data_IF_770575169141
#
_entry.id   IF_770575169141
#
_cell.length_a   1.000
_cell.length_b   1.000
_cell.length_c   1.000
_cell.angle_alpha   90.00
_cell.angle_beta   90.00
_cell.angle_gamma   90.00
#
_symmetry.space_group_name_H-M   'P 1'
#
loop_
_entity.id
_entity.type
_entity.pdbx_description
1 polymer ?
#
# COMPACT_ATOMS: atom_id res chain seq x y z
N UNK A 1 68.79 -60.29 -11.44
CA UNK A 1 69.27 -59.19 -10.83
C UNK A 1 69.91 -57.77 -11.09
N UNK A 2 68.40 -56.80 -11.79
CA UNK A 2 68.86 -55.46 -11.50
C UNK A 2 67.46 -54.69 -11.76
N UNK A 3 67.22 -53.48 -11.45
CA UNK A 3 66.56 -52.41 -11.22
C UNK A 3 65.19 -51.94 -12.09
N UNK A 4 64.35 -51.47 -11.39
CA UNK A 4 63.90 -49.74 -11.32
C UNK A 4 62.67 -49.62 -12.10
N UNK A 5 61.91 -48.94 -11.47
CA UNK A 5 60.86 -47.96 -11.98
C UNK A 5 59.33 -48.21 -12.96
N UNK A 6 58.06 -47.69 -12.15
CA UNK A 6 57.94 -46.67 -12.69
C UNK A 6 56.45 -46.27 -11.91
N UNK A 7 56.26 -45.06 -11.22
CA UNK A 7 55.53 -43.96 -10.62
C UNK A 7 54.26 -43.92 -10.93
N UNK A 8 53.04 -44.42 -10.73
CA UNK A 8 51.67 -43.55 -10.66
C UNK A 8 50.92 -43.18 -9.81
N UNK A 9 50.75 -41.96 -9.35
CA UNK A 9 49.47 -40.75 -8.35
C UNK A 9 48.53 -40.73 -8.77
N UNK A 10 47.59 -40.81 -8.05
CA UNK A 10 46.04 -40.30 -8.21
C UNK A 10 45.84 -39.95 -6.65
N UNK A 11 46.60 -38.35 -7.00
CA UNK A 11 45.72 -37.43 -5.87
C UNK A 11 43.84 -37.35 -6.33
N UNK A 12 43.19 -36.99 -5.74
CA UNK A 12 41.70 -36.57 -5.53
C UNK A 12 41.78 -35.24 -5.35
N UNK A 13 40.80 -34.34 -6.29
CA UNK A 13 40.59 -33.33 -6.13
C UNK A 13 39.53 -33.24 -5.91
N UNK A 14 38.84 -32.17 -4.76
CA UNK A 14 37.71 -30.95 -4.72
C UNK A 14 36.99 -30.87 -3.21
N UNK A 15 37.78 -30.11 -2.48
CA UNK A 15 36.55 -29.95 -1.57
C UNK A 15 36.94 -28.05 -1.11
N UNK A 16 36.99 -27.21 -2.10
CA UNK A 16 37.56 -25.84 -2.60
C UNK A 16 36.28 -24.84 -2.68
N UNK A 17 35.28 -25.75 -3.56
CA UNK A 17 34.72 -24.55 -4.16
C UNK A 17 33.33 -24.18 -4.15
N UNK A 18 32.84 -25.07 -2.62
CA UNK A 18 31.33 -24.84 -2.05
C UNK A 18 31.22 -23.29 -0.95
N UNK A 19 32.47 -22.91 -0.19
CA UNK A 19 32.52 -22.11 0.54
C UNK A 19 32.46 -20.38 0.04
N UNK A 20 33.20 -20.67 -1.25
CA UNK A 20 32.96 -19.44 -2.18
C UNK A 20 32.03 -19.02 -2.75
N UNK A 21 30.95 -19.58 -3.19
CA UNK A 21 29.55 -19.39 -3.45
C UNK A 21 29.28 -18.97 -2.10
N UNK A 22 28.81 -19.57 -1.14
CA UNK A 22 28.25 -19.27 0.25
C UNK A 22 28.44 -17.94 0.35
N UNK A 23 29.72 -17.57 0.43
CA UNK A 23 29.86 -15.85 0.40
C UNK A 23 29.71 -15.10 -0.27
N UNK A 24 29.58 -15.27 -1.72
CA UNK A 24 28.84 -14.23 -2.42
C UNK A 24 28.08 -14.01 -2.82
N UNK A 25 26.31 -15.02 -2.14
CA UNK A 25 25.49 -15.26 -1.79
C UNK A 25 25.14 -14.54 -0.79
N UNK A 26 25.53 -14.80 0.43
CA UNK A 26 25.59 -13.82 1.66
C UNK A 26 25.42 -12.22 1.59
N UNK A 27 27.07 -11.91 0.79
CA UNK A 27 27.22 -10.53 0.47
C UNK A 27 26.53 -10.23 -0.51
N UNK A 28 25.64 -10.43 -1.46
CA UNK A 28 24.44 -10.06 -2.28
C UNK A 28 23.14 -9.91 -1.32
N UNK A 29 22.71 -10.97 -0.33
CA UNK A 29 21.79 -10.54 0.27
C UNK A 29 21.88 -9.62 1.06
N UNK A 30 23.16 -9.49 1.80
CA UNK A 30 23.29 -7.95 2.73
C UNK A 30 23.43 -6.85 2.07
N UNK A 31 23.62 -6.36 0.46
CA UNK A 31 23.50 -5.58 -0.38
C UNK A 31 22.56 -5.26 -0.27
N UNK A 32 21.72 -5.90 -0.97
CA UNK A 32 20.21 -5.93 -1.11
C UNK A 32 19.35 -5.49 -0.15
N UNK A 33 19.67 -6.11 0.70
CA UNK A 33 19.15 -5.42 2.80
C UNK A 33 19.37 -4.03 2.90
N UNK A 34 20.54 -3.58 2.63
CA UNK A 34 21.19 -2.46 2.50
C UNK A 34 20.43 -1.40 1.86
N UNK A 35 20.51 -1.76 0.74
CA UNK A 35 19.21 -1.23 -0.44
C UNK A 35 18.02 -0.58 0.07
N UNK A 36 17.12 -1.78 0.99
CA UNK A 36 15.70 -1.78 0.74
C UNK A 36 16.09 -0.56 1.98
N UNK A 37 17.02 -0.88 3.09
CA UNK A 37 16.93 -0.08 4.27
C UNK A 37 17.18 1.77 3.63
N UNK A 38 18.20 1.87 2.91
CA UNK A 38 18.15 3.41 2.63
C UNK A 38 16.75 3.61 1.65
N UNK A 39 16.19 2.66 0.92
CA UNK A 39 14.62 3.35 0.41
C UNK A 39 13.85 3.65 1.21
N UNK A 40 13.85 3.05 2.58
CA UNK A 40 12.86 3.49 3.36
C UNK A 40 13.11 4.57 4.23
N UNK A 41 14.38 4.68 4.26
CA UNK A 41 14.70 5.84 5.40
C UNK A 41 14.87 7.43 4.35
N UNK A 42 15.19 7.46 3.16
CA UNK A 42 15.05 8.41 2.32
C UNK A 42 13.49 8.77 2.10
N UNK A 43 12.25 7.73 2.08
CA UNK A 43 11.28 8.14 1.84
C UNK A 43 10.66 8.64 2.85
N UNK A 44 9.92 9.74 3.24
CA UNK A 44 8.54 10.13 4.57
C UNK A 44 7.79 9.02 3.81
N UNK A 45 7.11 8.72 5.19
CA UNK A 45 5.59 8.80 4.48
C UNK A 45 4.66 9.27 5.24
N UNK A 46 3.77 10.12 4.54
CA UNK A 46 2.69 11.18 5.08
C UNK A 46 1.63 10.32 5.59
N UNK A 47 1.24 10.68 6.39
CA UNK A 47 -0.19 10.27 7.04
C UNK A 47 -1.00 11.67 7.85
N UNK A 48 -2.48 11.72 7.77
CA UNK A 48 -3.22 12.56 9.09
C UNK A 48 -3.10 11.55 10.28
N UNK A 49 -2.42 12.77 10.95
CA UNK A 49 -2.26 12.92 12.28
C UNK A 49 -3.47 12.62 13.08
N UNK A 50 -3.68 11.49 14.28
CA UNK A 50 -4.48 11.54 15.11
C UNK A 50 -4.43 11.07 16.94
N UNK A 51 -4.58 12.07 17.82
CA UNK A 51 -4.24 11.14 19.06
C UNK A 51 -4.28 9.62 19.40
N UNK A 52 -5.38 9.06 18.82
CA UNK A 52 -5.79 7.90 19.26
C UNK A 52 -4.63 6.81 18.96
N UNK A 53 -3.37 7.36 17.57
CA UNK A 53 -2.32 6.27 17.51
C UNK A 53 -1.27 6.22 18.20
N UNK A 54 -1.35 7.09 19.18
CA UNK A 54 -0.32 6.64 20.30
C UNK A 54 -1.23 6.11 21.36
N UNK A 55 -2.02 5.08 21.22
CA UNK A 55 -2.75 4.56 22.44
C UNK A 55 -1.88 3.26 22.47
N UNK A 56 -2.11 2.97 23.36
CA UNK A 56 -1.69 1.39 23.42
C UNK A 56 -2.48 0.23 23.22
N UNK A 57 -3.91 0.50 22.94
CA UNK A 57 -4.77 -0.41 22.08
C UNK A 57 -5.25 -0.05 20.87
N UNK A 58 -4.22 1.15 20.18
CA UNK A 58 -4.88 1.17 19.05
C UNK A 58 -4.64 0.59 17.82
N UNK A 59 -4.10 -0.29 17.79
CA UNK A 59 -4.28 -1.55 16.90
C UNK A 59 -5.70 -1.93 17.35
N UNK A 60 -5.76 -2.72 18.33
CA UNK A 60 -6.92 -3.26 18.71
C UNK A 60 -8.27 -2.62 17.91
N UNK A 61 -8.17 -1.05 18.56
CA UNK A 61 -9.29 -0.36 18.23
C UNK A 61 -9.35 0.11 16.97
N UNK A 62 -8.67 0.24 15.80
CA UNK A 62 -8.49 0.87 14.66
C UNK A 62 -8.11 -0.43 13.81
N UNK A 63 -7.41 -1.09 14.03
CA UNK A 63 -6.88 -2.03 12.86
C UNK A 63 -7.91 -3.30 12.92
N UNK A 64 -7.99 -4.11 14.06
CA UNK A 64 -8.66 -5.73 14.54
C UNK A 64 -9.88 -5.20 14.31
N UNK A 65 -10.58 -4.45 14.76
CA UNK A 65 -12.36 -3.86 14.97
C UNK A 65 -12.40 -4.02 13.56
N UNK A 66 -13.62 -4.58 13.75
CA UNK A 66 -14.46 -4.59 11.68
C UNK A 66 -14.96 -3.70 11.80
N UNK A 67 -14.94 -2.90 10.06
CA UNK A 67 -14.88 -1.48 10.13
C UNK A 67 -16.94 -1.87 10.25
N UNK A 68 -17.35 -0.75 11.02
CA UNK A 68 -18.53 -0.75 11.20
C UNK A 68 -19.80 -1.15 10.01
N UNK A 69 -20.94 -2.10 9.89
CA UNK A 69 -21.71 -2.44 9.53
C UNK A 69 -22.81 -1.87 9.13
N UNK A 70 -22.90 -1.24 7.92
CA UNK A 70 -23.67 0.08 7.29
C UNK A 70 -25.27 -0.74 8.02
N UNK A 71 -25.67 -0.37 9.43
CA UNK A 71 -26.97 -0.56 9.32
C UNK A 71 -28.36 -0.04 8.67
N UNK A 72 -27.98 0.53 7.72
CA UNK A 72 -28.46 0.74 6.38
C UNK A 72 -27.97 1.63 5.57
N UNK A 73 -27.00 0.92 4.70
CA UNK A 73 -26.66 1.45 3.48
C UNK A 73 -27.81 1.83 2.26
N UNK A 74 -27.33 3.58 2.16
CA UNK A 74 -28.32 4.09 1.41
C UNK A 74 -28.15 3.69 0.33
N UNK A 75 -29.76 2.38 -0.04
CA UNK A 75 -29.38 1.75 -1.50
C UNK A 75 -28.92 2.67 -2.88
N UNK A 76 -27.33 1.76 -3.24
CA UNK A 76 -26.98 2.32 -4.47
C UNK A 76 -28.28 2.83 -5.40
N UNK A 77 -27.74 4.39 -5.52
CA UNK A 77 -28.64 5.06 -6.79
C UNK A 77 -28.29 4.01 -8.22
N UNK A 78 -29.85 3.95 -8.49
CA UNK A 78 -29.64 2.77 -9.48
C UNK A 78 -28.69 3.11 -10.49
N UNK A 79 -28.50 2.52 -11.34
CA UNK A 79 -26.93 1.76 -12.22
C UNK A 79 -28.09 3.05 -13.21
N UNK A 80 -27.39 4.18 -13.63
CA UNK A 80 -27.52 4.94 -15.03
C UNK A 80 -27.59 3.94 -16.49
N UNK A 81 -28.83 3.93 -17.05
CA UNK A 81 -28.86 3.09 -18.40
C UNK A 81 -27.88 3.28 -19.34
N UNK A 82 -27.28 4.75 -19.56
CA UNK A 82 -26.52 4.95 -20.58
C UNK A 82 -24.74 4.75 -20.23
N UNK A 83 -24.63 3.91 -19.16
CA UNK A 83 -23.12 4.36 -18.66
C UNK A 83 -22.14 3.05 -19.02
N UNK A 84 -20.86 3.22 -19.83
CA UNK A 84 -20.26 2.06 -20.47
C UNK A 84 -19.88 1.02 -20.36
N UNK A 85 -20.43 -0.26 -20.44
CA UNK A 85 -20.21 -1.65 -19.78
C UNK A 85 -19.04 -1.45 -18.51
N UNK A 86 -17.59 -1.15 -18.73
CA UNK A 86 -16.71 -1.53 -18.32
C UNK A 86 -17.28 -0.85 -16.59
N UNK A 87 -17.76 0.61 -16.60
CA UNK A 87 -18.63 1.07 -15.36
C UNK A 87 -19.52 0.80 -14.33
N UNK A 88 -19.93 -0.59 -15.37
CA UNK A 88 -21.01 -1.39 -14.45
C UNK A 88 -20.63 -1.75 -12.87
N UNK A 89 -19.95 -2.32 -13.17
CA UNK A 89 -19.35 -3.01 -11.79
C UNK A 89 -19.05 -2.32 -10.65
N UNK A 90 -18.70 -0.91 -10.82
CA UNK A 90 -19.00 0.65 -10.08
C UNK A 90 -19.70 0.19 -8.98
N UNK A 91 -21.15 0.10 -9.96
CA UNK A 91 -22.41 -0.27 -8.85
C UNK A 91 -22.50 -1.37 -8.31
N UNK A 92 -22.02 -2.25 -8.02
CA UNK A 92 -22.45 -3.46 -7.44
C UNK A 92 -21.76 -3.16 -6.01
N UNK A 93 -20.73 -2.05 -5.71
CA UNK A 93 -19.99 -2.08 -4.36
C UNK A 93 -21.12 -0.95 -3.73
N UNK A 94 -21.56 -1.30 -2.63
CA UNK A 94 -22.05 -0.55 -1.47
C UNK A 94 -21.40 0.56 -1.21
N UNK A 95 -22.52 1.90 -1.56
CA UNK A 95 -21.30 2.83 -0.85
C UNK A 95 -21.38 3.48 0.86
N UNK A 96 -19.91 3.99 0.58
CA UNK A 96 -19.30 3.75 2.24
C UNK A 96 -20.59 4.60 3.24
N UNK A 97 -21.18 4.27 4.01
CA UNK A 97 -21.77 5.32 5.11
C UNK A 97 -20.59 6.45 5.95
N UNK A 98 -20.80 7.38 6.31
CA UNK A 98 -19.93 8.35 7.16
C UNK A 98 -19.33 7.66 8.15
N UNK A 99 -19.89 6.84 8.93
CA UNK A 99 -18.94 5.75 10.14
C UNK A 99 -18.07 5.18 9.34
N UNK A 100 -18.29 4.01 7.99
CA UNK A 100 -17.51 3.49 7.63
C UNK A 100 -16.33 4.19 7.13
N UNK A 101 -16.58 5.50 6.17
CA UNK A 101 -15.50 5.91 5.64
C UNK A 101 -14.85 7.04 7.04
N UNK A 102 -15.14 7.30 7.86
CA UNK A 102 -14.38 7.78 9.17
C UNK A 102 -13.47 6.41 9.90
N UNK A 103 -14.21 5.43 9.44
CA UNK A 103 -12.98 4.29 10.01
C UNK A 103 -12.04 3.72 9.28
N UNK A 104 -12.49 3.79 7.84
CA UNK A 104 -11.72 3.83 6.96
C UNK A 104 -10.28 4.63 6.47
N UNK A 105 -10.54 5.71 6.50
CA UNK A 105 -10.27 7.11 6.74
C UNK A 105 -8.85 6.79 7.76
N UNK A 106 -9.23 6.54 9.04
CA UNK A 106 -8.47 6.53 10.31
C UNK A 106 -7.82 4.88 10.17
N UNK A 107 -7.92 3.91 9.95
CA UNK A 107 -7.03 2.64 9.49
C UNK A 107 -5.93 3.33 8.57
N UNK A 108 -6.28 3.70 7.61
CA UNK A 108 -5.35 3.95 6.50
C UNK A 108 -4.39 4.67 6.95
N UNK A 109 -4.58 5.83 8.05
CA UNK A 109 -3.82 6.42 8.18
C UNK A 109 -2.82 5.73 9.67
N UNK A 110 -3.42 5.62 10.33
CA UNK A 110 -2.77 4.71 11.37
C UNK A 110 -1.81 4.03 11.12
N UNK A 111 -1.88 3.23 9.67
CA UNK A 111 -1.32 1.82 8.87
C UNK A 111 0.23 3.07 8.76
N UNK A 112 0.12 3.96 7.84
CA UNK A 112 0.83 5.03 7.61
C UNK A 112 2.14 5.30 8.66
N UNK A 113 0.97 6.01 9.61
CA UNK A 113 1.96 6.34 10.82
C UNK A 113 2.20 4.85 11.40
N UNK A 114 2.21 4.13 11.91
CA UNK A 114 2.76 2.59 12.39
C UNK A 114 4.13 2.38 11.17
N UNK A 115 4.14 2.52 9.84
CA UNK A 115 5.24 2.21 9.16
C UNK A 115 6.44 2.85 9.12
N UNK A 116 6.05 4.33 8.90
CA UNK A 116 6.77 5.39 9.36
C UNK A 116 7.40 5.91 10.99
N UNK A 117 6.72 5.17 11.90
CA UNK A 117 7.37 4.99 13.30
C UNK A 117 8.76 3.92 13.22
N UNK A 118 7.88 2.98 12.45
CA UNK A 118 9.14 2.08 12.22
C UNK A 118 10.23 2.68 11.65
N UNK A 119 9.97 2.97 9.68
CA UNK A 119 11.15 3.39 9.33
C UNK A 119 12.02 4.77 9.92
N UNK A 120 11.36 5.39 11.03
CA UNK A 120 11.83 6.24 11.21
C UNK A 120 13.50 5.95 12.43
N UNK A 121 13.03 4.78 12.60
CA UNK A 121 14.30 3.89 13.81
C UNK A 121 14.96 2.99 12.61
N UNK A 122 15.18 3.37 11.15
CA UNK A 122 16.13 2.09 10.36
C UNK A 122 17.02 2.77 10.62
N UNK A 123 17.97 1.61 10.74
CA UNK A 123 19.51 2.28 10.67
C UNK A 123 19.99 1.39 9.16
N UNK A 124 20.85 2.35 8.11
CA UNK A 124 20.95 1.80 6.89
C UNK A 124 22.22 1.04 7.16
N UNK A 125 22.97 1.33 7.76
CA UNK A 125 24.65 0.50 8.07
C UNK A 125 24.37 -0.75 8.72
N UNK A 126 23.38 -1.04 9.38
CA UNK A 126 23.12 -2.03 10.25
C UNK A 126 21.46 -2.67 9.76
N UNK A 127 20.81 -2.96 8.96
CA UNK A 127 19.70 -2.95 8.87
C UNK A 127 18.84 -4.44 9.17
N UNK A 128 17.65 -3.97 10.05
CA UNK A 128 17.16 -5.39 10.38
C UNK A 128 15.93 -5.56 9.29
N UNK A 129 16.00 -7.13 8.79
CA UNK A 129 15.07 -7.51 7.98
C UNK A 129 13.86 -7.82 8.34
N UNK A 130 14.01 -8.09 9.83
CA UNK A 130 11.89 -7.92 10.19
C UNK A 130 11.53 -6.56 10.02
N UNK A 131 12.29 -5.42 10.82
CA UNK A 131 11.89 -4.13 10.87
C UNK A 131 11.35 -3.97 9.39
N UNK A 132 12.17 -4.21 8.60
CA UNK A 132 11.35 -4.02 7.09
C UNK A 132 10.50 -4.77 6.13
N UNK A 133 10.28 -6.55 6.94
CA UNK A 133 9.19 -6.37 6.76
C UNK A 133 7.84 -5.88 7.23
N UNK A 134 8.11 -6.00 8.78
CA UNK A 134 7.21 -4.77 9.31
C UNK A 134 6.51 -3.73 8.24
N UNK A 135 7.72 -2.95 8.05
CA UNK A 135 7.47 -1.72 7.51
C UNK A 135 6.63 -1.96 5.66
N UNK A 136 7.09 -2.66 5.20
CA UNK A 136 6.32 -3.44 3.94
C UNK A 136 4.45 -3.84 4.58
N UNK A 137 4.46 -4.82 5.48
CA UNK A 137 3.05 -4.98 5.51
C UNK A 137 2.12 -4.06 5.99
N UNK A 138 2.37 -3.15 6.86
CA UNK A 138 1.93 -1.59 6.83
C UNK A 138 1.92 -0.84 5.76
N UNK A 139 2.69 -0.70 5.22
CA UNK A 139 2.29 -0.33 3.66
C UNK A 139 1.57 -0.82 2.77
N UNK A 140 1.32 -2.15 2.96
CA UNK A 140 0.89 -2.96 2.17
C UNK A 140 -1.16 -3.08 2.53
N UNK A 141 -0.92 -2.53 3.96
CA UNK A 141 -2.17 -2.68 4.50
C UNK A 141 -3.02 -1.36 3.99
N UNK A 142 -2.21 -0.36 4.41
CA UNK A 142 -2.24 0.89 3.63
C UNK A 142 -2.87 0.99 2.46
N UNK A 143 -2.43 0.61 1.76
CA UNK A 143 -2.94 0.63 0.13
C UNK A 143 -4.15 -0.21 0.21
N UNK A 144 -4.40 -1.74 0.73
CA UNK A 144 -5.93 -2.19 0.74
C UNK A 144 -6.76 -1.12 0.65
N UNK A 145 -6.50 -1.02 2.00
CA UNK A 145 -7.50 0.81 2.82
C UNK A 145 -7.40 1.60 1.57
N UNK A 146 -6.75 1.91 0.91
CA UNK A 146 -6.34 2.90 0.13
C UNK A 146 -7.70 2.79 -1.09
N UNK A 147 -6.83 1.27 -1.43
CA UNK A 147 -7.81 1.24 -2.86
C UNK A 147 -9.62 0.61 -2.41
N UNK A 148 -9.52 0.44 -1.01
CA UNK A 148 -11.17 0.48 -0.93
C UNK A 148 -11.23 1.37 -0.67
N UNK A 149 -11.18 2.45 -0.53
CA UNK A 149 -11.72 4.68 -0.44
C UNK A 149 -11.59 4.78 -2.13
N UNK A 150 -10.50 4.47 -2.77
CA UNK A 150 -10.90 4.55 -4.06
C UNK A 150 -12.01 4.48 -4.98
N UNK A 151 -12.30 2.85 -4.67
CA UNK A 151 -13.51 1.97 -5.02
C UNK A 151 -14.63 2.58 -4.89
N UNK A 152 -14.52 2.98 -3.44
CA UNK A 152 -16.13 3.20 -2.56
C UNK A 152 -16.78 4.86 -3.55
N UNK A 153 -15.06 5.91 -4.05
CA UNK A 153 -15.91 6.76 -4.62
C UNK A 153 -15.65 6.77 -5.98
N UNK A 154 -14.75 5.97 -7.28
CA UNK A 154 -15.45 5.89 -8.38
C UNK A 154 -16.29 6.47 -8.88
N UNK A 155 -17.51 5.82 -8.30
CA UNK A 155 -18.85 6.31 -8.61
C UNK A 155 -19.12 8.16 -8.40
N UNK A 156 -18.62 8.73 -7.74
CA UNK A 156 -18.24 10.49 -7.54
C UNK A 156 -17.60 10.89 -8.61
N UNK A 157 -16.72 10.22 -9.16
CA UNK A 157 -15.62 10.83 -10.32
C UNK A 157 -16.66 11.04 -11.62
N UNK A 158 -17.27 9.14 -11.75
CA UNK A 158 -18.13 9.03 -13.07
C UNK A 158 -19.11 9.97 -13.33
N UNK A 159 -20.04 10.00 -12.05
CA UNK A 159 -20.71 11.35 -12.27
C UNK A 159 -21.04 12.58 -12.33
N UNK A 160 -19.40 13.64 -12.17
CA UNK A 160 -18.88 14.31 -11.71
C UNK A 160 -18.81 14.50 -13.41
N UNK A 161 -17.67 13.89 -14.03
CA UNK A 161 -16.63 14.16 -15.26
C UNK A 161 -18.44 13.52 -16.52
N UNK A 162 -19.61 12.60 -16.24
CA UNK A 162 -20.63 13.27 -17.15
C UNK A 162 -21.25 14.35 -17.05
N UNK A 163 -21.22 15.46 -16.06
CA UNK A 163 -21.69 16.67 -15.92
C UNK A 163 -21.02 17.58 -16.80
N UNK A 164 -19.30 17.23 -16.92
CA UNK A 164 -18.60 17.90 -17.68
C UNK A 164 -18.22 17.81 -18.90
N UNK A 165 -18.70 15.98 -19.42
CA UNK A 165 -18.17 16.00 -21.00
C UNK A 165 -19.01 16.84 -22.38
N UNK A 166 -18.55 17.36 -23.09
CA UNK A 166 -18.87 17.81 -23.83
C UNK A 166 -18.02 17.88 -25.13
N UNK A 167 -18.13 18.22 -26.49
CA UNK A 167 -17.22 18.72 -27.83
C UNK A 167 -15.96 18.39 -27.63
N UNK A 168 -15.80 19.66 -26.45
CA UNK A 168 -14.52 19.45 -26.60
C UNK A 168 -13.54 18.45 -25.34
N UNK A 169 -14.53 18.15 -24.52
CA UNK A 169 -13.58 16.93 -23.37
C UNK A 169 -14.44 15.90 -23.55
N UNK A 170 -13.00 15.01 -23.82
CA UNK A 170 -13.57 13.24 -23.87
C UNK A 170 -14.27 12.75 -22.29
N UNK A 171 -15.00 12.61 -22.41
CA UNK A 171 -15.66 11.83 -20.99
C UNK A 171 -14.50 10.73 -20.75
N UNK A 172 -13.54 9.97 -21.17
CA UNK A 172 -12.60 9.08 -20.67
C UNK A 172 -11.24 10.06 -20.14
N UNK A 173 -10.83 11.10 -20.80
CA UNK A 173 -10.35 11.93 -20.43
C UNK A 173 -10.61 12.54 -18.87
N UNK A 174 -12.03 13.09 -18.65
CA UNK A 174 -12.28 13.58 -17.36
C UNK A 174 -12.38 12.59 -16.25
N UNK A 175 -12.49 11.25 -16.42
CA UNK A 175 -12.48 10.20 -16.05
C UNK A 175 -11.40 10.11 -14.94
N UNK A 176 -10.26 9.87 -16.18
CA UNK A 176 -8.73 9.56 -15.80
C UNK A 176 -8.86 10.59 -15.06
N UNK A 177 -8.09 11.93 -15.48
CA UNK A 177 -7.93 13.07 -14.53
C UNK A 177 -8.76 13.21 -12.95
N UNK A 178 -10.20 12.94 -13.44
CA UNK A 178 -10.67 12.66 -11.78
C UNK A 178 -10.48 11.92 -10.87
N UNK A 179 -9.99 10.51 -11.57
CA UNK A 179 -9.69 9.73 -10.59
C UNK A 179 -8.31 9.75 -9.92
N UNK A 180 -7.19 10.95 -11.08
CA UNK A 180 -5.82 10.93 -10.33
C UNK A 180 -6.01 12.37 -9.24
N UNK A 181 -7.52 13.23 -9.14
CA UNK A 181 -7.83 14.00 -8.63
C UNK A 181 -8.05 13.10 -7.14
N UNK A 182 -9.04 12.35 -7.52
CA UNK A 182 -9.71 11.62 -6.24
C UNK A 182 -8.54 10.79 -5.54
N UNK A 183 -7.27 10.20 -5.93
CA UNK A 183 -6.54 9.54 -5.27
C UNK A 183 -5.73 11.04 -4.21
N UNK A 184 -5.53 11.99 -5.19
CA UNK A 184 -4.85 12.86 -4.37
C UNK A 184 -5.19 13.48 -3.26
N UNK A 185 -6.89 13.28 -3.36
CA UNK A 185 -7.95 14.09 -2.14
C UNK A 185 -7.59 13.08 -1.12
N UNK A 186 -7.49 11.85 -1.42
CA UNK A 186 -7.32 10.75 -0.02
C UNK A 186 -6.51 10.93 0.47
N UNK A 187 -5.36 11.27 -0.12
CA UNK A 187 -4.27 11.08 0.56
C UNK A 187 -4.15 12.29 1.80
N UNK A 188 -5.00 13.69 1.08
CA UNK A 188 -4.93 14.93 2.03
C UNK A 188 -6.07 14.85 3.23
N UNK A 189 -7.00 14.43 2.58
CA UNK A 189 -8.06 14.12 3.61
C UNK A 189 -7.93 14.37 5.20
N UNK A 190 -8.75 15.03 5.58
CA UNK A 190 -8.61 14.99 7.43
C UNK A 190 -9.90 14.58 7.32
N UNK A 191 -10.16 13.61 7.92
CA UNK A 191 -11.52 12.59 8.29
C UNK A 191 -11.57 13.25 9.97
N UNK A 192 -10.64 13.92 10.47
CA UNK A 192 -11.46 14.11 11.95
C UNK A 192 -11.94 15.25 12.33
N UNK A 193 -11.91 15.96 11.12
CA UNK A 193 -12.46 17.34 10.75
C UNK A 193 -14.53 16.96 10.70
N UNK A 194 -14.60 15.37 10.68
CA UNK A 194 -16.52 15.12 10.61
C UNK A 194 -16.98 15.70 9.18
N UNK A 195 -16.02 16.50 8.56
CA UNK A 195 -16.79 16.49 7.56
C UNK A 195 -17.03 15.15 6.14
N UNK A 196 -18.07 15.03 5.07
CA UNK A 196 -18.13 14.07 4.42
C UNK A 196 -16.94 13.84 3.40
N UNK A 197 -16.06 13.08 3.07
CA UNK A 197 -14.99 12.81 1.76
C UNK A 197 -15.65 13.18 0.54
N UNK A 198 -16.87 13.37 0.03
CA UNK A 198 -17.66 13.76 -0.88
C UNK A 198 -17.41 14.99 -0.95
N UNK A 199 -17.68 15.71 0.20
CA UNK A 199 -17.54 17.03 -0.02
C UNK A 199 -16.52 17.90 -0.04
N UNK A 200 -15.64 17.39 0.22
CA UNK A 200 -14.03 17.53 0.20
C UNK A 200 -13.98 17.22 -1.19
N UNK A 201 -13.76 16.58 -1.86
CA UNK A 201 -13.15 15.88 -3.12
C UNK A 201 -14.29 16.66 -4.20
N UNK A 202 -15.23 17.24 -4.06
CA UNK A 202 -15.83 18.10 -4.96
C UNK A 202 -15.43 19.48 -5.08
N UNK A 203 -15.07 20.20 -3.99
CA UNK A 203 -14.07 21.73 -3.63
C UNK A 203 -12.61 21.64 -4.20
#
# INVERSE_FOLDING_TARGET
MPKSVTQSQKRTPRRKNRAVNANASTKKISAKLKQRATEFADQPIDYIDNPLFRKRNAVKVIVETPLPTPEKAKRARKRPSNIPAYFASLYETPLLSPEEEAALFRRFNYLKYRADRLRAKIKPDAPDETQLDEIEFFLQKAHEAWDRLVQANLRLVVSIARRFADSNHSFDELVSDGQIALMNAIEKFDYARGFRFSTYATH
#
